data_IF_556886096847
#
_entry.id   IF_556886096847
#
_cell.length_a   1.000
_cell.length_b   1.000
_cell.length_c   1.000
_cell.angle_alpha   90.00
_cell.angle_beta   90.00
_cell.angle_gamma   90.00
#
_symmetry.space_group_name_H-M   'P 1'
#
loop_
_entity.id
_entity.type
_entity.pdbx_description
1 polymer ?
#
# COMPACT_ATOMS: atom_id res chain seq x y z
N UNK A 1 -12.67 -18.31 -1.11
CA UNK A 1 -11.17 -18.59 -1.08
C UNK A 1 -10.96 -18.75 0.29
N UNK A 2 -11.23 -19.06 1.41
CA UNK A 2 -11.12 -19.25 2.86
C UNK A 2 -10.68 -18.18 3.46
N UNK A 3 -10.44 -17.14 3.71
CA UNK A 3 -9.53 -16.29 4.50
C UNK A 3 -10.29 -14.78 4.04
N UNK A 4 -9.98 -13.70 5.34
CA UNK A 4 -11.19 -12.31 4.81
C UNK A 4 -10.19 -11.86 4.79
N UNK A 5 -8.93 -11.48 4.79
CA UNK A 5 -7.83 -11.09 4.52
C UNK A 5 -6.47 -11.37 3.43
N UNK A 6 -6.29 -10.28 3.42
CA UNK A 6 -5.82 -9.58 2.06
C UNK A 6 -4.24 -8.56 2.31
N UNK A 7 -3.27 -9.04 1.53
CA UNK A 7 -2.08 -7.98 1.29
C UNK A 7 -2.04 -7.93 -0.07
N UNK A 8 -2.70 -6.12 -0.47
CA UNK A 8 -2.34 -5.89 -1.60
C UNK A 8 -0.71 -5.43 -2.29
N UNK A 9 -0.33 -5.16 -3.63
CA UNK A 9 0.72 -4.95 -3.95
C UNK A 9 0.80 -4.43 -4.97
N UNK A 10 1.65 -3.52 -5.58
CA UNK A 10 1.71 -3.48 -7.56
C UNK A 10 2.46 -4.46 -8.12
N UNK A 11 3.36 -5.43 -7.61
CA UNK A 11 4.34 -5.52 -8.97
C UNK A 11 4.14 -7.02 -8.26
N UNK A 12 3.58 -8.22 -9.32
CA UNK A 12 3.51 -9.53 -9.67
C UNK A 12 4.66 -9.78 -8.57
N UNK A 13 5.76 -9.61 -8.72
CA UNK A 13 7.21 -9.82 -8.50
C UNK A 13 6.79 -10.00 -6.84
N UNK A 14 6.95 -9.19 -5.91
CA UNK A 14 6.37 -8.90 -5.03
C UNK A 14 5.27 -10.06 -4.23
N UNK A 15 4.74 -10.55 -5.03
CA UNK A 15 3.37 -11.79 -4.34
C UNK A 15 4.76 -13.02 -4.22
N UNK A 16 5.58 -13.15 -5.22
CA UNK A 16 7.08 -14.27 -4.67
C UNK A 16 7.25 -14.02 -3.55
N UNK A 17 7.79 -12.69 -3.24
CA UNK A 17 8.96 -12.28 -2.04
C UNK A 17 7.73 -12.36 -1.04
N UNK A 18 6.72 -11.93 -0.84
CA UNK A 18 5.95 -12.76 0.34
C UNK A 18 5.73 -13.66 0.42
N UNK A 19 5.19 -14.90 -0.48
CA UNK A 19 4.90 -16.32 -0.58
C UNK A 19 6.46 -16.62 0.30
N UNK A 20 7.77 -16.07 0.53
CA UNK A 20 8.39 -17.26 1.12
C UNK A 20 8.31 -16.62 2.77
N UNK A 21 7.47 -15.75 3.04
CA UNK A 21 7.48 -15.58 4.41
C UNK A 21 6.23 -16.27 5.09
N UNK A 22 5.25 -17.01 4.33
CA UNK A 22 4.14 -17.91 4.73
C UNK A 22 4.84 -19.19 5.13
N UNK A 23 4.32 -19.91 6.64
CA UNK A 23 4.75 -21.16 7.03
C UNK A 23 3.99 -22.20 5.63
N UNK A 24 3.32 -22.10 5.24
CA UNK A 24 2.79 -23.00 4.07
C UNK A 24 2.03 -21.84 3.39
N UNK A 25 1.61 -22.76 1.87
CA UNK A 25 0.36 -22.26 1.01
C UNK A 25 0.76 -22.43 -0.86
N UNK A 26 0.11 -21.79 -1.62
CA UNK A 26 0.41 -21.95 -2.80
C UNK A 26 -0.16 -21.12 -3.72
N UNK A 27 -0.12 -20.92 -4.71
CA UNK A 27 0.00 -20.15 -6.01
C UNK A 27 -1.87 -21.18 -5.89
N UNK A 28 -2.62 -19.29 -6.51
CA UNK A 28 -3.52 -19.27 -6.61
C UNK A 28 -4.30 -19.22 -7.92
N UNK A 29 -4.09 -17.85 -8.20
CA UNK A 29 -4.39 -17.45 -9.93
C UNK A 29 -3.11 -16.35 -10.21
N UNK A 30 -3.15 -16.36 -11.45
CA UNK A 30 -2.57 -15.70 -12.07
C UNK A 30 -3.10 -15.20 -13.55
N UNK A 31 -3.83 -14.07 -13.51
CA UNK A 31 -4.34 -13.31 -14.42
C UNK A 31 -4.10 -12.15 -14.84
N UNK A 32 -3.49 -11.63 -16.19
CA UNK A 32 -3.06 -10.13 -16.14
C UNK A 32 -2.04 -9.79 -15.25
N UNK A 33 -1.93 -8.62 -14.67
CA UNK A 33 -1.43 -7.97 -13.31
C UNK A 33 -1.59 -8.72 -12.06
N UNK A 34 -2.88 -9.64 -12.18
CA UNK A 34 -3.37 -10.13 -10.53
C UNK A 34 -2.77 -11.31 -10.53
N UNK A 35 -1.46 -11.17 -10.12
CA UNK A 35 -1.05 -12.70 -9.19
C UNK A 35 -1.02 -12.86 -8.04
N UNK A 36 -1.73 -14.03 -7.46
CA UNK A 36 -1.81 -14.26 -6.29
C UNK A 36 -1.54 -15.47 -5.66
N UNK A 37 -1.46 -15.68 -4.08
CA UNK A 37 -0.63 -16.72 -3.12
C UNK A 37 -1.63 -16.55 -2.08
N UNK A 38 -2.06 -18.17 -2.02
CA UNK A 38 -2.75 -18.24 -1.08
C UNK A 38 -1.67 -18.95 0.69
N UNK A 39 -1.61 -18.14 1.59
CA UNK A 39 -0.87 -18.50 2.24
C UNK A 39 -1.31 -18.98 3.88
N UNK A 40 -0.75 -19.33 4.55
CA UNK A 40 -1.03 -18.94 6.53
C UNK A 40 0.51 -18.23 6.56
N UNK A 41 -0.07 -17.74 7.61
CA UNK A 41 1.60 -17.08 8.90
C UNK A 41 0.74 -16.72 10.03
N UNK A 42 1.62 -17.51 10.98
CA UNK A 42 1.33 -17.26 12.33
C UNK A 42 -0.50 -18.16 12.46
N UNK A 43 -0.59 -19.28 11.66
CA UNK A 43 -1.61 -19.51 11.75
C UNK A 43 -2.80 -18.75 11.42
N UNK A 44 -2.95 -17.76 10.59
CA UNK A 44 -3.47 -17.05 10.25
C UNK A 44 -3.62 -17.63 8.33
N UNK A 45 -4.98 -17.84 7.73
CA UNK A 45 -4.53 -17.09 6.24
C UNK A 45 -4.92 -16.09 5.43
N UNK A 46 -3.86 -15.64 4.70
CA UNK A 46 -3.61 -14.31 4.14
C UNK A 46 -3.32 -14.52 2.36
N UNK A 47 -4.45 -13.93 1.76
CA UNK A 47 -4.13 -13.60 0.17
C UNK A 47 -3.23 -12.62 0.28
N UNK A 48 -2.09 -12.90 -0.91
CA UNK A 48 -1.62 -12.00 -1.53
C UNK A 48 -1.32 -11.78 -2.59
N UNK A 49 -2.19 -10.77 -3.14
CA UNK A 49 -2.39 -10.32 -4.33
C UNK A 49 -1.89 -9.20 -5.43
N UNK A 50 -0.86 -8.95 -6.02
CA UNK A 50 -0.39 -7.86 -7.57
C UNK A 50 -2.06 -7.54 -7.79
N UNK A 51 -1.59 -6.02 -7.90
CA UNK A 51 -3.09 -4.95 -8.81
C UNK A 51 -2.82 -4.30 -9.47
N UNK A 52 -1.20 -4.51 -10.36
CA UNK A 52 -0.67 -3.61 -10.76
C UNK A 52 -0.46 -2.07 -10.70
N UNK A 53 -0.40 -1.34 -11.54
CA UNK A 53 -0.18 0.20 -11.07
C UNK A 53 -1.49 0.50 -11.97
N UNK A 54 -1.56 2.06 -10.55
CA UNK A 54 -2.52 3.09 -11.04
C UNK A 54 -4.19 2.65 -10.26
N UNK A 55 -4.90 3.65 -9.93
CA UNK A 55 -6.38 3.63 -8.79
C UNK A 55 -7.33 2.78 -9.69
N UNK A 56 -7.57 2.86 -11.23
CA UNK A 56 -8.20 1.73 -11.70
C UNK A 56 -7.60 0.33 -12.01
N UNK A 57 -6.82 -0.06 -12.13
CA UNK A 57 -6.24 -1.21 -11.85
C UNK A 57 -6.70 -2.04 -10.44
N UNK A 58 -6.12 -1.38 -9.46
CA UNK A 58 -6.38 -1.64 -7.94
C UNK A 58 -7.99 -1.98 -7.32
N UNK A 59 -8.15 -0.30 -8.31
CA UNK A 59 -10.10 -0.67 -7.92
C UNK A 59 -10.31 -2.09 -8.01
N UNK A 60 -10.26 -2.75 -9.29
CA UNK A 60 -10.65 -3.81 -9.82
C UNK A 60 -10.56 -4.57 -8.96
N UNK A 61 -9.20 -4.49 -8.51
CA UNK A 61 -8.83 -5.71 -7.37
C UNK A 61 -9.69 -5.77 -6.02
N UNK A 62 -9.64 -4.80 -6.09
CA UNK A 62 -10.41 -4.86 -4.46
C UNK A 62 -12.11 -5.07 -4.42
N UNK A 63 -12.52 -4.36 -5.52
CA UNK A 63 -13.84 -4.71 -6.11
C UNK A 63 -13.83 -6.35 -6.18
N UNK A 64 -13.16 -7.01 -6.59
CA UNK A 64 -13.19 -8.60 -6.45
C UNK A 64 -12.80 -9.04 -5.61
N UNK A 65 -11.67 -8.65 -4.63
CA UNK A 65 -11.44 -8.91 -3.52
C UNK A 65 -12.48 -9.15 -1.81
N UNK A 66 -13.21 -7.69 -2.08
CA UNK A 66 -14.22 -7.76 -1.62
C UNK A 66 -15.79 -8.76 -1.74
N UNK A 67 -16.26 -9.39 -3.36
CA UNK A 67 -16.86 -10.01 -3.86
C UNK A 67 -16.43 -11.43 -3.47
N UNK A 68 -15.09 -11.65 -3.22
CA UNK A 68 -15.08 -13.26 -2.56
C UNK A 68 -15.05 -13.43 -1.09
N UNK A 69 -15.48 -12.47 -0.30
CA UNK A 69 -15.17 -12.32 0.96
C UNK A 69 -14.12 -12.16 1.92
N UNK A 70 -13.13 -10.91 1.25
CA UNK A 70 -12.02 -10.43 1.79
C UNK A 70 -12.96 -9.01 2.56
N UNK A 71 -12.24 -9.06 3.88
CA UNK A 71 -13.19 -7.75 4.83
C UNK A 71 -11.55 -7.07 5.00
N UNK A 72 -10.96 -7.09 5.36
CA UNK A 72 -9.55 -6.87 5.53
C UNK A 72 -8.51 -6.80 4.38
N UNK A 73 -7.98 -5.38 4.10
CA UNK A 73 -7.10 -5.44 2.44
C UNK A 73 -5.98 -4.58 3.47
N UNK A 74 -4.50 -5.03 3.81
CA UNK A 74 -3.56 -4.00 3.75
C UNK A 74 -2.20 -3.74 2.46
N UNK A 75 -2.38 -2.47 2.03
CA UNK A 75 -1.70 -2.24 0.51
C UNK A 75 -0.32 -2.45 1.01
N UNK A 76 0.65 -2.58 0.47
CA UNK A 76 2.48 -2.71 0.79
C UNK A 76 2.59 -2.30 -0.71
N UNK A 77 3.52 -0.86 -0.81
CA UNK A 77 3.56 0.14 -1.77
C UNK A 77 4.74 0.17 -1.87
N UNK A 78 5.34 1.21 -2.76
CA UNK A 78 6.07 2.04 -3.24
C UNK A 78 5.92 3.77 -2.71
N UNK A 79 6.34 4.13 -2.46
CA UNK A 79 5.75 5.47 -2.98
C UNK A 79 7.59 6.34 -2.50
N UNK A 80 6.96 7.87 -3.41
CA UNK A 80 8.25 8.75 -3.03
C UNK A 80 7.58 9.79 -2.12
N UNK A 81 8.88 9.91 -1.33
CA UNK A 81 9.10 11.38 0.02
C UNK A 81 8.91 12.47 -0.43
N UNK A 82 7.54 13.25 0.28
CA UNK A 82 7.28 14.56 -0.39
C UNK A 82 7.91 15.64 0.90
N UNK A 83 9.03 15.07 1.98
CA UNK A 83 9.29 15.42 2.98
C UNK A 83 10.94 15.35 2.69
N UNK A 84 11.54 16.55 3.48
CA UNK A 84 13.25 15.96 3.42
C UNK A 84 13.46 14.78 4.84
N UNK A 85 13.02 15.14 5.43
CA UNK A 85 13.52 13.58 6.48
C UNK A 85 12.66 12.42 6.30
N UNK A 86 12.22 12.09 5.50
CA UNK A 86 11.60 10.77 5.30
C UNK A 86 12.65 10.15 4.16
N UNK A 87 13.68 8.69 4.71
CA UNK A 87 14.62 8.07 4.30
C UNK A 87 14.32 7.66 3.07
N UNK A 88 15.20 6.82 2.09
CA UNK A 88 15.27 5.75 1.43
C UNK A 88 15.00 4.63 2.30
N UNK A 89 13.96 3.95 2.36
CA UNK A 89 13.38 2.30 2.71
C UNK A 89 12.43 2.95 4.03
N UNK A 90 12.68 4.06 4.62
CA UNK A 90 12.05 4.23 6.07
C UNK A 90 10.16 3.59 5.15
N UNK A 91 9.61 3.27 6.53
CA UNK A 91 7.99 3.07 6.03
C UNK A 91 7.52 4.59 6.10
N UNK A 92 6.33 4.55 5.77
CA UNK A 92 5.01 5.55 5.60
C UNK A 92 4.00 4.57 5.44
N UNK A 93 3.38 5.06 6.80
CA UNK A 93 1.66 4.75 7.42
C UNK A 93 0.74 5.74 6.82
N UNK A 94 -0.08 5.68 6.24
CA UNK A 94 -1.31 6.52 5.44
C UNK A 94 -2.05 6.83 6.68
N UNK A 95 -2.64 7.83 7.42
CA UNK A 95 -3.57 7.97 8.41
C UNK A 95 -4.76 9.21 7.75
N UNK A 96 -4.56 9.45 6.32
CA UNK A 96 -5.46 10.12 5.53
C UNK A 96 -4.88 10.37 3.90
N UNK A 97 -5.76 10.24 3.10
CA UNK A 97 -5.32 10.33 1.66
C UNK A 97 -6.00 11.23 1.01
N UNK A 98 -5.08 12.38 0.40
CA UNK A 98 -5.57 13.36 -0.86
C UNK A 98 -5.43 12.57 -1.87
N UNK A 99 -7.15 12.43 -2.45
CA UNK A 99 -7.63 12.15 -3.50
C UNK A 99 -7.70 12.63 -4.25
N UNK A 100 -6.33 12.62 -5.25
CA UNK A 100 -5.76 13.49 -6.51
C UNK A 100 -6.03 12.18 -7.35
N UNK A 101 -6.92 11.54 -8.09
CA UNK A 101 -6.60 10.37 -8.47
C UNK A 101 -8.40 10.52 -9.24
N UNK A 102 -7.99 10.11 -10.45
CA UNK A 102 -9.54 10.33 -11.64
C UNK A 102 -10.84 9.31 -11.03
N UNK A 103 -10.31 8.01 -10.60
CA UNK A 103 -11.40 7.29 -10.14
C UNK A 103 -12.17 7.47 -9.01
N UNK A 104 -11.01 7.80 -8.03
CA UNK A 104 -12.04 7.78 -6.52
C UNK A 104 -13.42 8.98 -6.90
N UNK A 105 -13.28 9.83 -7.29
CA UNK A 105 -14.23 10.67 -8.11
C UNK A 105 -15.06 10.24 -8.49
N UNK A 106 -15.40 9.31 -8.91
CA UNK A 106 -16.43 8.40 -10.13
C UNK A 106 -17.41 7.56 -8.60
N UNK A 107 -16.64 6.93 -7.33
CA UNK A 107 -17.64 6.77 -6.45
C UNK A 107 -17.87 7.93 -5.04
N UNK A 108 -17.51 8.36 -5.18
CA UNK A 108 -17.81 9.69 -4.00
C UNK A 108 -17.60 11.22 -4.39
N UNK A 109 -17.83 12.03 -4.15
CA UNK A 109 -17.62 13.57 -4.35
C UNK A 109 -16.32 13.66 -3.96
N UNK A 110 -15.66 14.88 -4.29
CA UNK A 110 -14.24 15.44 -4.10
C UNK A 110 -13.77 15.78 -2.12
N UNK A 111 -14.86 15.55 -1.92
CA UNK A 111 -14.58 16.12 -0.21
C UNK A 111 -15.11 14.99 0.30
N UNK A 112 -15.32 14.07 0.30
CA UNK A 112 -15.14 12.69 0.91
C UNK A 112 -13.87 12.23 1.46
N UNK A 113 -13.47 11.99 2.57
CA UNK A 113 -12.35 11.55 3.08
C UNK A 113 -12.16 10.21 2.90
N UNK A 114 -10.52 9.81 2.39
CA UNK A 114 -10.50 8.78 2.00
C UNK A 114 -9.10 8.50 3.54
N UNK A 115 -9.55 7.69 4.51
CA UNK A 115 -9.17 7.59 5.81
C UNK A 115 -9.01 5.98 5.94
N UNK A 116 -7.89 5.61 6.68
CA UNK A 116 -7.52 3.70 7.09
C UNK A 116 -8.53 3.54 7.89
N UNK A 117 -9.02 2.43 8.23
CA UNK A 117 -9.48 2.01 9.49
C UNK A 117 -8.59 1.72 10.71
N UNK A 118 -9.48 2.22 11.56
CA UNK A 118 -8.76 3.11 13.11
C UNK A 118 -8.18 1.43 13.69
N UNK A 119 -8.77 0.41 13.59
CA UNK A 119 -8.06 -0.64 14.38
C UNK A 119 -6.93 -1.43 13.55
N UNK A 120 -6.62 -1.20 11.97
CA UNK A 120 -5.44 -1.42 11.44
C UNK A 120 -4.38 -0.53 11.76
N UNK A 121 -4.86 0.93 11.47
CA UNK A 121 -3.66 2.33 12.19
C UNK A 121 -3.28 1.41 13.51
N UNK A 122 -4.33 1.46 14.65
CA UNK A 122 -3.98 1.25 15.68
C UNK A 122 -2.17 -0.05 15.87
N UNK A 123 -2.97 -1.09 15.26
CA UNK A 123 -2.29 -1.99 15.44
C UNK A 123 -0.80 -1.82 14.41
N UNK A 124 -0.69 -0.49 13.88
CA UNK A 124 0.41 -0.24 12.60
C UNK A 124 1.38 0.38 13.95
N UNK A 125 0.88 1.20 14.43
CA UNK A 125 1.74 1.71 15.60
C UNK A 125 2.70 0.85 16.92
N UNK A 126 1.64 0.01 16.63
CA UNK A 126 2.59 -1.33 17.38
C UNK A 126 3.50 -2.18 16.68
N UNK A 127 3.25 -2.00 15.06
CA UNK A 127 4.11 -3.04 14.62
C UNK A 127 5.17 -2.64 13.62
N UNK A 128 5.05 -1.79 13.55
CA UNK A 128 5.69 -0.30 12.70
C UNK A 128 6.21 0.96 13.81
N UNK A 129 6.36 1.07 14.84
CA UNK A 129 6.56 1.97 15.89
C UNK A 129 7.45 3.28 15.03
N UNK A 130 8.58 2.91 14.42
CA UNK A 130 9.43 3.66 13.88
C UNK A 130 9.37 4.22 12.26
N UNK A 131 8.00 4.66 11.92
CA UNK A 131 7.45 4.74 10.42
C UNK A 131 7.07 6.30 11.08
N UNK A 132 7.09 6.42 9.28
CA UNK A 132 6.85 8.10 9.11
C UNK A 132 5.01 7.55 9.16
N UNK A 133 4.31 8.19 10.02
CA UNK A 133 2.89 8.69 10.01
C UNK A 133 2.74 9.75 9.50
N UNK A 134 1.71 10.00 8.30
CA UNK A 134 1.05 11.21 8.24
C UNK A 134 0.26 10.77 6.65
N UNK A 135 0.09 12.31 6.09
CA UNK A 135 -1.48 11.75 5.11
C UNK A 135 -0.57 11.92 3.55
N UNK A 136 -0.75 11.07 2.74
CA UNK A 136 -0.37 10.73 2.00
C UNK A 136 -0.96 11.16 0.46
N UNK A 137 -0.52 11.29 -0.54
CA UNK A 137 -1.16 11.63 -2.05
C UNK A 137 -1.30 10.79 -2.76
N UNK A 138 -2.36 10.57 -3.06
CA UNK A 138 -2.88 9.18 -4.42
C UNK A 138 -3.10 10.40 -5.45
N UNK A 139 -2.45 9.72 -6.64
CA UNK A 139 -2.38 10.02 -8.25
C UNK A 139 -1.92 9.53 -9.26
N UNK A 140 -2.53 10.03 -10.43
CA UNK A 140 -2.71 9.18 -11.39
C UNK A 140 -1.31 8.97 -12.67
N UNK A 141 -0.66 10.67 -12.29
CA UNK A 141 0.18 10.93 -13.76
C UNK A 141 1.64 10.20 -12.72
N UNK A 142 2.29 9.40 -13.49
CA UNK A 142 3.68 9.28 -12.94
C UNK A 142 4.93 10.04 -13.30
N UNK A 143 4.56 10.51 -14.75
CA UNK A 143 5.64 11.37 -15.55
C UNK A 143 4.47 12.41 -16.49
N UNK A 144 4.50 13.87 -15.27
CA UNK A 144 3.77 14.61 -15.40
C UNK A 144 5.37 15.70 -15.71
N UNK A 145 5.09 16.92 -17.01
CA UNK A 145 5.67 17.84 -17.23
C UNK A 145 5.96 18.60 -16.30
N UNK A 146 4.98 18.80 -15.08
CA UNK A 146 4.92 20.09 -13.79
C UNK A 146 5.15 19.39 -12.22
N UNK A 147 5.36 18.06 -12.28
CA UNK A 147 5.92 17.66 -11.17
C UNK A 147 6.86 17.80 -10.05
N UNK A 148 7.70 18.50 -10.23
CA UNK A 148 8.54 19.14 -9.26
C UNK A 148 7.51 20.76 -9.25
N UNK A 149 6.69 21.03 -9.80
CA UNK A 149 6.04 22.01 -9.24
C UNK A 149 4.52 21.66 -8.18
N UNK A 150 4.49 20.84 -8.94
CA UNK A 150 2.89 19.64 -7.67
C UNK A 150 3.89 19.15 -6.74
N UNK A 151 5.17 18.82 -6.17
CA UNK A 151 5.89 17.80 -5.30
C UNK A 151 5.92 19.14 -4.48
N UNK A 152 6.59 20.05 -4.99
CA UNK A 152 6.71 21.06 -3.96
C UNK A 152 5.41 21.74 -3.34
N UNK A 153 4.24 21.87 -3.83
CA UNK A 153 2.79 22.68 -4.10
C UNK A 153 2.38 21.50 -2.53
N UNK A 154 2.92 20.45 -2.45
CA UNK A 154 2.46 19.31 -1.51
C UNK A 154 3.11 19.41 -0.68
N UNK A 155 4.48 19.54 -0.68
CA UNK A 155 5.40 19.32 0.37
C UNK A 155 4.92 20.64 0.98
N UNK A 156 4.99 21.95 0.69
CA UNK A 156 4.51 23.01 1.64
C UNK A 156 2.99 22.79 2.69
N UNK A 157 2.06 21.97 1.94
CA UNK A 157 0.93 21.51 2.67
C UNK A 157 1.70 20.36 3.29
N UNK A 158 2.74 19.75 3.80
CA UNK A 158 3.08 18.55 4.54
C UNK A 158 2.54 17.16 4.74
N UNK A 159 2.15 16.90 3.44
CA UNK A 159 2.30 15.81 2.28
C UNK A 159 3.40 14.82 2.92
N UNK A 160 3.86 13.79 3.86
CA UNK A 160 4.26 12.81 3.63
C UNK A 160 4.98 12.22 2.18
N UNK A 161 4.05 11.58 1.93
CA UNK A 161 4.49 10.99 0.78
C UNK A 161 3.18 10.83 -0.56
N UNK A 162 3.82 10.24 -1.57
CA UNK A 162 2.82 9.83 -2.64
C UNK A 162 2.65 8.45 -2.79
N UNK A 163 2.07 8.11 -3.74
CA UNK A 163 1.46 6.81 -4.44
C UNK A 163 0.70 6.97 -5.24
N UNK A 164 0.19 5.52 -5.89
CA UNK A 164 -0.95 5.87 -7.08
C UNK A 164 -2.07 4.76 -6.28
N UNK A 165 -2.22 4.16 -5.50
CA UNK A 165 -3.66 3.21 -5.58
C UNK A 165 -4.05 3.66 -3.61
N UNK A 166 -3.50 4.04 -2.85
CA UNK A 166 -3.98 3.88 -1.58
C UNK A 166 -5.63 4.75 -1.34
N UNK A 167 -5.50 5.85 -2.26
CA UNK A 167 -6.90 6.71 -2.78
C UNK A 167 -8.22 5.79 -3.04
N UNK A 168 -8.47 5.10 -3.67
CA UNK A 168 -8.84 3.82 -4.63
C UNK A 168 -9.33 2.82 -3.36
N UNK A 169 -8.19 2.66 -2.71
CA UNK A 169 -8.57 1.32 -1.40
C UNK A 169 -9.20 2.19 -0.49
N UNK A 170 -8.70 3.03 0.17
CA UNK A 170 -9.60 3.61 1.39
C UNK A 170 -11.15 3.60 0.50
N UNK A 171 -11.22 4.50 -0.56
CA UNK A 171 -13.01 4.61 -0.64
C UNK A 171 -13.25 3.60 -0.91
N UNK A 172 -13.37 2.56 -1.63
CA UNK A 172 -14.07 1.45 -1.85
C UNK A 172 -14.00 0.31 -0.66
N UNK A 173 -12.62 0.68 0.44
CA UNK A 173 -12.56 -0.29 1.16
C UNK A 173 -14.24 0.22 2.36
N UNK A 174 -13.95 1.58 2.37
CA UNK A 174 -15.38 1.88 3.50
C UNK A 174 -16.52 2.24 2.68
N UNK A 175 -16.87 1.92 1.38
CA UNK A 175 -18.43 1.70 0.93
C UNK A 175 -18.50 0.25 0.98
N UNK A 176 -17.76 -0.78 0.79
CA UNK A 176 -17.89 -2.02 1.12
C UNK A 176 -17.92 -2.27 2.75
N UNK A 177 -17.63 -2.00 3.43
CA UNK A 177 -17.59 -2.23 5.08
C UNK A 177 -16.41 -2.99 5.17
N UNK A 178 -15.03 -2.67 4.65
CA UNK A 178 -13.82 -3.39 4.22
C UNK A 178 -13.19 -2.56 5.17
N UNK A 179 -12.45 -3.02 6.28
CA UNK A 179 -10.75 -2.30 6.84
C UNK A 179 -9.70 -2.12 6.24
N UNK A 180 -9.59 -0.93 5.51
CA UNK A 180 -8.14 -0.94 4.70
C UNK A 180 -6.99 -0.33 5.70
N UNK A 181 -5.71 0.23 5.06
CA UNK A 181 -4.68 0.08 5.49
C UNK A 181 -3.63 0.33 4.27
N UNK A 182 -2.79 1.31 4.20
CA UNK A 182 -1.29 1.48 3.38
C UNK A 182 -0.59 1.50 4.31
N UNK A 183 0.64 0.56 3.95
CA UNK A 183 1.99 0.65 4.49
C UNK A 183 3.03 0.59 3.19
N UNK A 184 3.33 2.23 3.19
CA UNK A 184 4.37 2.26 1.86
C UNK A 184 5.80 2.52 1.83
N UNK A 185 6.88 2.25 0.99
CA UNK A 185 8.68 2.07 1.22
C UNK A 185 8.45 3.10 0.49
N UNK A 186 9.26 4.14 0.82
CA UNK A 186 10.19 5.20 0.63
C UNK A 186 11.01 5.01 -0.30
N UNK A 187 11.36 4.93 -1.78
CA UNK A 187 11.92 4.56 -2.73
C UNK A 187 12.24 5.30 -4.18
N UNK A 188 12.37 6.55 -3.21
CA UNK A 188 12.38 7.91 -4.19
C UNK A 188 12.64 9.06 -2.55
N UNK A 189 13.72 9.52 -2.60
CA UNK A 189 13.66 11.00 -1.90
C UNK A 189 13.09 11.70 -2.06
N UNK A 190 12.76 13.05 -1.52
CA UNK A 190 12.70 14.41 -1.83
C UNK A 190 12.97 15.25 -3.14
N UNK A 191 12.45 15.67 -3.96
CA UNK A 191 13.00 15.97 -5.08
C UNK A 191 14.38 15.02 -5.51
N UNK A 192 14.04 13.99 -4.94
CA UNK A 192 15.11 12.80 -5.94
C UNK A 192 14.72 12.72 -7.52
N UNK A 193 15.49 12.28 -8.26
CA UNK A 193 15.40 11.90 -9.75
C UNK A 193 14.82 10.52 -9.62
N UNK A 194 13.70 10.39 -10.36
CA UNK A 194 12.51 9.22 -10.86
C UNK A 194 13.13 8.34 -11.62
N UNK A 195 14.67 8.50 -12.32
CA UNK A 195 15.10 7.85 -13.34
C UNK A 195 16.27 7.26 -12.20
N UNK A 196 17.15 8.07 -11.07
CA UNK A 196 18.09 7.10 -10.64
C UNK A 196 17.18 6.84 -9.73
N UNK A 197 16.78 7.04 -9.13
CA UNK A 197 15.63 6.25 -7.61
C UNK A 197 15.69 4.85 -8.53
N UNK A 198 15.11 4.42 -9.48
CA UNK A 198 15.07 2.86 -10.14
C UNK A 198 16.52 2.65 -10.53
N UNK A 199 17.95 3.53 -10.64
CA UNK A 199 19.16 2.84 -10.97
C UNK A 199 20.57 3.26 -10.19
N UNK A 200 19.89 3.88 -9.35
CA UNK A 200 21.01 4.31 -7.79
C UNK A 200 22.24 2.90 -7.18
N UNK A 201 23.44 3.57 -7.19
CA UNK A 201 23.69 2.51 -6.23
C UNK A 201 23.91 1.72 -5.51
N UNK A 202 23.93 0.58 -5.18
CA UNK A 202 24.14 -0.56 -4.19
C UNK A 202 23.84 -0.48 -2.87
N UNK A 203 24.22 0.45 -2.16
CA UNK A 203 23.45 0.41 -1.05
C UNK A 203 22.15 1.25 -0.95
N UNK A 204 21.18 1.98 -1.89
CA UNK A 204 20.11 2.83 -2.01
C UNK A 204 19.47 1.19 -2.00
N UNK A 205 19.61 0.61 -2.87
CA UNK A 205 19.22 -1.07 -3.33
C UNK A 205 18.83 -1.81 -2.11
N UNK A 206 19.93 -1.81 -1.30
CA UNK A 206 19.62 -2.16 0.07
C UNK A 206 18.91 -1.99 1.34
N UNK A 207 18.85 -0.10 1.05
CA UNK A 207 17.75 0.29 1.89
C UNK A 207 16.49 -0.12 1.49
N UNK A 208 15.71 0.46 0.00
CA UNK A 208 14.73 -0.02 0.14
C UNK A 208 14.05 -1.37 -0.38
N UNK A 209 15.40 -2.58 -0.23
CA UNK A 209 15.32 -3.62 -0.37
C UNK A 209 14.35 -4.42 1.39
N UNK A 210 15.41 -3.37 2.23
CA UNK A 210 15.07 -3.37 4.05
C UNK A 210 13.54 -3.09 4.30
N UNK A 211 13.48 -2.06 3.56
CA UNK A 211 12.29 -1.19 3.70
C UNK A 211 10.87 -2.24 2.99
N UNK A 212 10.87 -2.79 2.08
CA UNK A 212 10.01 -3.57 1.29
C UNK A 212 9.70 -5.01 2.09
N UNK A 213 10.74 -5.16 2.98
CA UNK A 213 11.11 -6.80 3.94
C UNK A 213 10.32 -6.27 5.07
N UNK A 214 10.35 -5.06 5.52
CA UNK A 214 9.91 -4.12 6.55
C UNK A 214 8.50 -3.85 6.47
N UNK A 215 7.80 -3.85 5.33
CA UNK A 215 6.33 -3.59 5.33
C UNK A 215 5.97 -4.43 4.79
N UNK A 216 6.41 -5.39 4.16
CA UNK A 216 5.76 -6.94 4.47
C UNK A 216 5.31 -7.61 5.43
N UNK A 217 6.63 -7.72 6.72
CA UNK A 217 6.36 -8.22 7.79
C UNK A 217 5.10 -7.82 8.62
N UNK A 218 5.55 -6.08 8.50
CA UNK A 218 4.44 -5.38 9.71
C UNK A 218 3.08 -5.86 8.92
N UNK A 219 2.74 -5.84 7.70
CA UNK A 219 1.63 -6.15 6.68
C UNK A 219 1.25 -7.33 7.49
N UNK A 220 2.30 -8.35 7.42
CA UNK A 220 1.74 -9.72 7.86
C UNK A 220 1.29 -9.77 9.43
N UNK A 221 2.46 -9.23 9.84
CA UNK A 221 2.15 -9.02 11.90
C UNK A 221 0.78 -8.78 12.20
N UNK A 222 0.28 -7.47 11.50
CA UNK A 222 -0.94 -6.38 12.09
C UNK A 222 -2.24 -7.76 11.14
N UNK A 223 -2.15 -8.35 10.01
CA UNK A 223 -3.26 -8.71 9.54
C UNK A 223 -3.15 -10.83 10.49
N UNK A 224 -2.23 -11.17 11.33
CA UNK A 224 -2.09 -11.89 12.19
C UNK A 224 -2.43 -11.38 13.83
N UNK A 225 -2.36 -10.27 13.91
CA UNK A 225 -2.70 -9.74 15.37
C UNK A 225 -4.31 -10.67 16.01
N UNK A 226 -4.05 -11.71 17.00
CA UNK A 226 -5.07 -12.35 18.05
C UNK A 226 -6.51 -11.05 17.88
N UNK A 227 -6.17 -9.84 18.21
CA UNK A 227 -7.24 -8.46 18.37
C UNK A 227 -8.37 -8.60 17.00
N UNK A 228 -7.91 -8.86 16.28
CA UNK A 228 -8.38 -9.52 14.70
C UNK A 228 -9.03 -10.19 14.32
N UNK A 229 -10.04 -10.78 15.43
CA UNK A 229 -10.82 -12.02 15.18
C UNK A 229 -11.73 -11.85 13.69
N UNK A 230 -11.77 -13.19 13.42
CA UNK A 230 -13.08 -13.67 12.14
C UNK A 230 -14.24 -13.08 12.71
N UNK A 231 -14.92 -12.72 12.09
CA UNK A 231 -15.74 -11.94 12.13
C UNK A 231 -17.32 -13.08 11.46
#
# INVERSE_FOLDING_TARGET
IGTDSAIIMGDPARVDTIAKLFDDGKPWAYNREYKSFLGTYRGKRILAMSTGIGAPSAGIGVEELCSVGVKKVIRVGSAGAMQTDIALGQLVIAEGIVRDDGLSKKYVPEIYPAVPSYRLLALAHQYAPDACYGIVRSHDGFYVDDNAEVERYWHDKGIAADDMESGILMVIGRLRGMETLSILNNVVPYQGDLAEGVNSLVESKDLVAKGEQASLHAALDILSDPSLKED
#
